data_IF_756557483270
#
_entry.id   IF_756557483270
#
_cell.length_a   1.000
_cell.length_b   1.000
_cell.length_c   1.000
_cell.angle_alpha   90.00
_cell.angle_beta   90.00
_cell.angle_gamma   90.00
#
_symmetry.space_group_name_H-M   'P 1'
#
loop_
_entity.id
_entity.type
_entity.pdbx_description
1 polymer ?
#
# COMPACT_ATOMS: atom_id res chain seq x y z
N UNK A 1 -6.74 -11.98 -41.74
CA UNK A 1 -5.43 -10.62 -41.18
C UNK A 1 -6.41 -9.90 -40.76
N UNK A 2 -6.64 -10.07 -39.30
CA UNK A 2 -7.20 -8.51 -37.86
C UNK A 2 -6.25 -8.25 -37.66
N UNK A 3 -5.87 -6.85 -38.03
CA UNK A 3 -5.05 -5.95 -37.25
C UNK A 3 -5.60 -5.18 -36.51
N UNK A 4 -5.93 -5.29 -35.41
CA UNK A 4 -6.70 -4.71 -33.96
C UNK A 4 -5.11 -3.77 -33.56
N UNK A 5 -4.54 -2.95 -34.18
CA UNK A 5 -2.94 -1.86 -33.47
C UNK A 5 -3.93 -1.27 -32.57
N UNK A 6 -4.54 -1.86 -31.24
CA UNK A 6 -4.47 -0.13 -30.46
C UNK A 6 -3.44 0.74 -30.17
N UNK A 7 -3.87 1.95 -29.79
CA UNK A 7 -2.70 3.07 -29.58
C UNK A 7 -2.23 2.15 -27.91
N UNK A 8 -1.64 1.37 -27.76
CA UNK A 8 -1.02 1.25 -26.14
C UNK A 8 0.20 1.83 -26.11
N UNK A 9 0.32 3.12 -26.04
CA UNK A 9 1.47 3.97 -25.75
C UNK A 9 1.41 5.13 -25.10
N UNK A 10 -0.17 5.32 -24.62
CA UNK A 10 -1.00 6.54 -24.00
C UNK A 10 -0.36 6.55 -22.45
N UNK A 11 -0.59 5.45 -21.97
CA UNK A 11 -1.13 5.15 -20.34
C UNK A 11 0.80 5.03 -20.18
N UNK A 12 1.73 4.98 -20.62
CA UNK A 12 3.22 4.99 -20.56
C UNK A 12 3.26 6.46 -20.26
N UNK A 13 3.20 7.22 -21.17
CA UNK A 13 3.82 8.75 -21.77
C UNK A 13 3.10 9.33 -20.29
N UNK A 14 2.06 9.44 -19.90
CA UNK A 14 1.29 9.97 -18.69
C UNK A 14 1.94 9.54 -17.63
N UNK A 15 2.98 7.91 -17.28
CA UNK A 15 3.31 7.83 -15.82
C UNK A 15 4.75 8.49 -15.84
N UNK A 16 5.78 8.78 -17.25
CA UNK A 16 6.56 8.97 -17.15
C UNK A 16 6.70 10.61 -17.36
N UNK A 17 6.00 11.42 -17.80
CA UNK A 17 5.47 12.76 -17.48
C UNK A 17 5.22 13.02 -15.83
N UNK A 18 4.43 12.53 -15.48
CA UNK A 18 4.23 12.28 -14.22
C UNK A 18 5.89 12.14 -13.33
N UNK A 19 6.62 11.51 -14.05
CA UNK A 19 7.83 10.67 -13.03
C UNK A 19 8.64 12.08 -13.06
N UNK A 20 8.91 12.80 -14.03
CA UNK A 20 9.71 13.80 -14.45
C UNK A 20 9.36 14.96 -13.23
N UNK A 21 8.15 14.96 -13.79
CA UNK A 21 7.31 16.41 -12.70
C UNK A 21 7.84 15.68 -11.17
N UNK A 22 7.81 14.59 -10.55
CA UNK A 22 8.65 13.82 -9.39
C UNK A 22 9.89 14.13 -9.03
N UNK A 23 10.98 14.99 -10.01
CA UNK A 23 12.63 15.07 -10.34
C UNK A 23 12.42 13.53 -10.21
N UNK A 24 12.10 12.14 -11.00
CA UNK A 24 12.34 11.17 -10.92
C UNK A 24 12.74 10.61 -9.59
N UNK A 25 12.08 11.02 -8.65
CA UNK A 25 11.82 10.32 -6.85
C UNK A 25 10.93 9.77 -6.37
N UNK A 26 10.53 8.57 -6.22
CA UNK A 26 9.85 7.54 -6.08
C UNK A 26 9.21 7.78 -5.05
N UNK A 27 9.57 7.98 -3.74
CA UNK A 27 9.04 9.05 -2.70
C UNK A 27 8.37 9.98 -3.14
N UNK A 28 8.12 10.52 -3.98
CA UNK A 28 7.50 11.91 -4.26
C UNK A 28 6.48 11.41 -5.43
N UNK A 29 6.81 10.81 -6.12
CA UNK A 29 5.83 9.67 -6.80
C UNK A 29 4.52 9.17 -6.26
N UNK A 30 5.07 8.12 -5.31
CA UNK A 30 4.02 7.05 -5.05
C UNK A 30 3.07 8.07 -3.75
N UNK A 31 3.61 9.72 -3.50
CA UNK A 31 3.14 10.56 -2.50
C UNK A 31 1.90 11.00 -2.87
N UNK A 32 1.95 11.44 -4.59
CA UNK A 32 1.13 11.80 -5.06
C UNK A 32 0.07 11.01 -6.13
N UNK A 33 0.35 9.66 -6.20
CA UNK A 33 -0.07 8.57 -7.10
C UNK A 33 -0.76 7.59 -6.46
N UNK A 34 0.21 6.88 -5.58
CA UNK A 34 -0.37 5.86 -4.21
C UNK A 34 0.81 4.67 -5.08
N UNK A 35 1.42 3.67 -4.29
CA UNK A 35 2.41 2.48 -4.57
C UNK A 35 1.44 1.98 -5.91
N UNK A 36 0.04 1.33 -5.31
CA UNK A 36 -0.51 0.72 -6.43
C UNK A 36 -0.24 1.41 -8.09
N UNK A 37 -1.04 2.39 -7.53
CA UNK A 37 -0.46 3.27 -9.29
C UNK A 37 0.75 3.58 -9.76
N UNK A 38 1.53 3.63 -9.10
CA UNK A 38 3.18 3.69 -9.58
C UNK A 38 3.84 2.18 -9.38
N UNK A 39 3.24 1.29 -8.90
CA UNK A 39 4.01 0.15 -9.02
C UNK A 39 4.16 -0.40 -10.57
N UNK A 40 3.58 -0.42 -11.62
CA UNK A 40 3.98 -0.47 -12.82
C UNK A 40 5.09 0.20 -13.36
N UNK A 41 5.39 1.62 -13.01
CA UNK A 41 6.35 2.31 -13.45
C UNK A 41 8.04 1.80 -12.62
N UNK A 42 7.31 2.03 -11.39
CA UNK A 42 8.59 1.95 -10.76
C UNK A 42 8.96 0.46 -10.18
N UNK A 43 8.04 -0.54 -10.91
CA UNK A 43 8.90 -2.24 -11.96
C UNK A 43 9.71 -2.22 -13.39
N UNK A 44 9.34 -1.09 -14.05
CA UNK A 44 10.16 -1.08 -15.36
C UNK A 44 11.35 -0.08 -15.10
N UNK A 45 11.02 0.94 -14.01
CA UNK A 45 12.47 1.81 -14.00
C UNK A 45 13.41 0.91 -12.61
N UNK A 46 13.11 0.22 -11.97
CA UNK A 46 14.21 -0.71 -11.02
C UNK A 46 14.05 -0.44 -9.51
N UNK A 47 12.47 0.43 -9.08
CA UNK A 47 12.92 1.21 -8.11
C UNK A 47 11.52 1.24 -7.21
N UNK A 48 11.26 -0.50 -7.22
CA UNK A 48 10.31 -0.78 -6.01
C UNK A 48 11.01 -1.11 -5.05
N UNK A 49 12.00 -0.77 -4.46
CA UNK A 49 12.96 -1.05 -3.56
C UNK A 49 13.00 0.90 -2.93
N UNK A 50 12.26 1.97 -3.59
CA UNK A 50 12.35 2.82 -3.45
C UNK A 50 13.81 3.62 -3.73
N UNK A 51 13.62 4.95 -4.10
CA UNK A 51 15.55 5.32 -4.71
C UNK A 51 14.68 6.36 -5.13
N UNK A 52 15.95 7.19 -5.39
CA UNK A 52 16.00 8.21 -6.61
C UNK A 52 16.84 7.66 -7.61
N UNK A 53 16.35 8.49 -9.35
CA UNK A 53 16.80 7.73 -10.44
C UNK A 53 18.48 8.21 -10.22
N UNK A 54 19.42 7.20 -10.87
CA UNK A 54 20.99 8.13 -11.02
C UNK A 54 20.48 9.56 -11.82
N UNK A 55 20.04 9.59 -12.67
CA UNK A 55 19.34 11.05 -13.30
C UNK A 55 19.09 12.36 -12.43
N UNK A 56 18.30 11.67 -11.04
CA UNK A 56 17.66 12.86 -10.48
C UNK A 56 18.70 14.10 -9.65
N UNK A 57 19.69 13.36 -10.16
CA UNK A 57 21.09 14.54 -10.11
C UNK A 57 21.02 15.87 -10.67
N UNK A 58 20.30 16.24 -11.46
CA UNK A 58 20.05 16.90 -12.47
C UNK A 58 18.81 18.02 -11.85
N UNK A 59 17.84 17.55 -10.80
CA UNK A 59 17.03 18.32 -10.48
C UNK A 59 17.53 19.05 -8.89
N UNK A 60 17.15 20.49 -9.21
CA UNK A 60 17.22 21.25 -8.20
C UNK A 60 16.62 21.03 -6.93
N UNK A 61 17.58 21.14 -6.00
CA UNK A 61 16.96 20.24 -4.61
C UNK A 61 16.26 21.02 -3.43
N UNK A 62 16.15 22.28 -4.10
CA UNK A 62 15.83 23.64 -3.19
C UNK A 62 14.58 24.15 -3.10
N UNK A 63 13.43 23.14 -3.73
CA UNK A 63 12.34 23.42 -4.21
C UNK A 63 11.49 21.89 -3.11
N UNK A 64 11.00 22.04 -1.98
CA UNK A 64 10.48 21.20 -1.58
C UNK A 64 9.03 21.27 -1.64
N UNK A 65 8.33 20.90 -3.11
CA UNK A 65 6.94 20.89 -3.56
C UNK A 65 5.75 20.90 -2.50
N UNK A 66 5.76 20.87 -1.64
CA UNK A 66 5.22 20.18 -0.15
C UNK A 66 4.05 22.03 -0.28
N UNK A 67 3.02 21.57 -0.80
CA UNK A 67 1.75 22.52 -0.61
C UNK A 67 1.39 22.48 0.70
N UNK A 68 1.02 23.56 1.37
CA UNK A 68 0.44 23.98 2.39
C UNK A 68 -0.41 22.57 3.30
N UNK A 69 -1.61 22.60 2.07
CA UNK A 69 -2.59 21.34 2.17
C UNK A 69 -1.96 19.88 2.38
N UNK A 70 -0.97 19.62 1.47
CA UNK A 70 -0.40 18.08 1.81
C UNK A 70 0.34 17.78 3.29
N UNK A 71 0.62 18.87 3.72
CA UNK A 71 1.65 19.06 5.36
C UNK A 71 0.14 18.86 6.25
N UNK A 72 -1.16 19.26 5.91
CA UNK A 72 -1.68 19.06 6.49
C UNK A 72 -2.75 17.71 6.74
N UNK A 73 -2.82 17.29 5.36
CA UNK A 73 -3.15 16.10 5.06
C UNK A 73 -2.13 14.44 5.13
N UNK A 74 -1.18 15.15 5.00
CA UNK A 74 -0.39 13.96 5.21
C UNK A 74 -0.60 13.02 6.51
N UNK A 75 -1.09 13.18 7.65
CA UNK A 75 -1.48 12.12 8.56
C UNK A 75 -2.65 11.16 7.90
N UNK A 76 -3.59 11.45 6.84
CA UNK A 76 -4.60 11.30 6.26
C UNK A 76 -4.58 10.61 4.84
N UNK A 77 -3.09 10.34 4.32
CA UNK A 77 -2.84 10.25 3.14
C UNK A 77 -2.64 8.31 2.94
N UNK A 78 -3.68 7.41 2.50
CA UNK A 78 -3.32 5.95 1.94
C UNK A 78 -1.42 5.39 1.39
N UNK A 79 -0.98 5.64 1.42
CA UNK A 79 0.78 5.42 0.90
C UNK A 79 0.40 4.29 -0.12
N UNK A 80 -0.22 3.57 -0.41
CA UNK A 80 -1.14 2.33 -1.51
C UNK A 80 -2.09 2.68 -2.46
N UNK A 81 -2.56 4.02 -2.06
CA UNK A 81 -3.57 4.32 -2.94
C UNK A 81 -3.96 5.92 -3.46
N UNK A 82 -2.82 6.42 -2.91
CA UNK A 82 -2.10 8.14 -3.03
C UNK A 82 -3.89 8.83 -2.54
N UNK A 83 -4.54 8.50 -2.34
CA UNK A 83 -6.18 9.03 -1.94
C UNK A 83 -6.12 9.15 -0.37
N UNK A 84 -7.07 10.21 0.01
CA UNK A 84 -7.40 10.83 1.17
C UNK A 84 -7.95 9.19 2.09
N UNK A 85 -7.30 8.94 3.23
CA UNK A 85 -7.59 7.76 4.03
C UNK A 85 -9.20 8.75 4.33
N UNK A 86 -10.38 8.15 3.78
CA UNK A 86 -11.58 8.37 4.33
C UNK A 86 -11.52 7.52 5.46
N UNK A 87 -12.17 8.36 6.97
CA UNK A 87 -11.21 8.49 8.05
C UNK A 87 -11.30 6.61 8.77
N UNK A 88 -10.13 6.76 9.05
CA UNK A 88 -9.91 5.01 9.49
C UNK A 88 -10.16 4.80 10.62
N UNK A 89 -11.38 5.81 11.38
CA UNK A 89 -12.35 5.94 12.23
C UNK A 89 -13.43 5.42 11.88
N UNK A 90 -13.77 5.75 10.62
CA UNK A 90 -14.88 4.88 10.44
C UNK A 90 -15.11 3.43 9.91
N UNK A 91 -13.77 2.69 9.73
CA UNK A 91 -14.07 1.41 9.45
C UNK A 91 -13.67 0.52 10.52
N UNK A 92 -12.95 1.48 11.69
CA UNK A 92 -12.96 1.28 13.32
C UNK A 92 -14.57 1.16 13.71
N UNK A 93 -15.08 2.35 13.28
CA UNK A 93 -16.27 2.07 14.05
C UNK A 93 -17.37 1.33 13.27
N UNK A 94 -17.35 0.59 11.91
CA UNK A 94 -17.63 -0.79 11.30
C UNK A 94 -17.32 -1.77 12.15
N UNK A 95 -15.75 -2.42 12.32
CA UNK A 95 -15.36 -3.31 13.10
C UNK A 95 -16.20 -2.80 14.84
N UNK A 96 -16.03 -2.40 15.40
CA UNK A 96 -17.51 -2.11 16.73
C UNK A 96 -18.49 -2.06 16.75
N UNK A 97 -19.47 -2.03 15.56
CA UNK A 97 -20.49 -1.38 15.48
C UNK A 97 -21.29 -3.49 15.01
N UNK A 98 -20.14 -3.92 14.49
CA UNK A 98 -21.07 -5.70 14.75
C UNK A 98 -20.70 -6.15 15.93
N UNK A 99 -21.70 -7.00 15.89
CA UNK A 99 -22.40 -8.45 17.20
C UNK A 99 -21.42 -8.98 17.13
N UNK A 100 -21.04 -9.59 18.72
CA UNK A 100 -19.73 -10.67 18.73
C UNK A 100 -19.80 -11.61 17.83
N UNK A 101 -20.94 -12.37 18.08
CA UNK A 101 -21.90 -13.34 17.35
C UNK A 101 -21.05 -13.37 15.57
N UNK A 102 -21.53 -12.28 14.75
CA UNK A 102 -20.88 -12.08 13.64
C UNK A 102 -19.43 -12.00 13.52
N UNK A 103 -18.84 -10.90 14.56
CA UNK A 103 -17.53 -11.26 14.59
C UNK A 103 -16.73 -12.71 14.50
N UNK A 104 -17.28 -13.30 14.85
CA UNK A 104 -16.67 -14.70 14.97
C UNK A 104 -16.95 -15.60 14.15
N UNK A 105 -18.10 -15.57 13.14
CA UNK A 105 -18.19 -15.91 11.95
C UNK A 105 -17.18 -15.12 11.18
N UNK A 106 -16.89 -13.71 11.05
CA UNK A 106 -15.99 -13.35 9.81
C UNK A 106 -14.49 -13.89 10.16
N UNK A 107 -14.42 -13.94 11.40
CA UNK A 107 -12.96 -14.88 11.72
C UNK A 107 -12.81 -15.77 11.27
N UNK A 108 -14.24 -16.88 11.26
CA UNK A 108 -14.13 -18.10 10.69
C UNK A 108 -13.57 -17.79 9.25
N UNK A 109 -14.48 -17.57 8.38
CA UNK A 109 -14.31 -16.71 7.24
C UNK A 109 -12.87 -16.54 6.78
N UNK A 110 -12.41 -15.19 7.51
CA UNK A 110 -10.87 -15.11 7.41
C UNK A 110 -9.77 -16.19 7.64
N UNK A 111 -9.96 -17.23 8.72
CA UNK A 111 -9.05 -18.35 8.48
C UNK A 111 -9.33 -19.37 7.59
N UNK A 112 -10.57 -19.58 7.13
CA UNK A 112 -10.56 -19.79 5.61
C UNK A 112 -9.99 -19.80 4.52
N UNK A 113 -10.09 -18.35 4.22
CA UNK A 113 -9.06 -17.66 3.14
C UNK A 113 -8.03 -17.66 3.32
N UNK A 114 -7.40 -17.30 4.45
CA UNK A 114 -5.78 -18.10 4.82
C UNK A 114 -5.39 -19.20 4.85
N UNK A 115 -5.98 -20.51 4.89
CA UNK A 115 -6.06 -21.77 4.61
C UNK A 115 -6.14 -21.87 3.29
N UNK A 116 -6.85 -21.24 2.15
CA UNK A 116 -6.92 -21.44 0.66
C UNK A 116 -5.91 -20.85 0.33
N UNK A 117 -4.99 -19.85 0.65
CA UNK A 117 -3.88 -18.80 0.29
C UNK A 117 -2.83 -19.92 0.27
N UNK A 118 -2.64 -20.59 1.45
CA UNK A 118 -1.76 -21.34 2.25
C UNK A 118 -1.51 -23.25 0.95
N UNK A 119 -2.94 -23.37 0.77
CA UNK A 119 -2.86 -24.46 -0.33
C UNK A 119 -2.63 -23.99 -1.66
N UNK A 120 -2.93 -22.86 -2.16
CA UNK A 120 -2.26 -22.29 -3.63
C UNK A 120 -1.40 -22.11 -3.49
N UNK A 121 -0.06 -22.01 -2.22
CA UNK A 121 1.14 -21.93 -2.34
C UNK A 121 1.29 -20.28 -2.46
N UNK A 122 0.35 -19.24 -2.58
CA UNK A 122 0.19 -18.04 -2.52
C UNK A 122 1.09 -17.62 -1.27
N UNK A 123 0.99 -17.77 0.10
CA UNK A 123 1.39 -17.55 1.05
C UNK A 123 2.09 -18.68 1.82
N UNK A 124 2.91 -19.12 2.63
CA UNK A 124 3.70 -19.74 2.85
C UNK A 124 3.48 -20.09 4.67
N UNK A 125 2.73 -20.50 5.86
CA UNK A 125 3.19 -20.26 6.82
C UNK A 125 4.08 -20.91 7.30
N UNK A 126 5.23 -19.93 7.88
CA UNK A 126 6.53 -21.05 8.55
C UNK A 126 6.17 -21.35 10.01
N UNK A 127 6.30 -22.93 10.31
CA UNK A 127 5.97 -23.20 11.98
C UNK A 127 7.07 -22.53 12.40
N UNK A 128 6.31 -22.09 13.85
CA UNK A 128 7.52 -21.04 15.09
C UNK A 128 7.62 -22.23 15.72
N UNK A 129 9.02 -21.91 16.21
CA UNK A 129 10.10 -22.98 17.09
C UNK A 129 9.51 -22.86 18.18
N UNK A 130 9.64 -23.35 19.18
CA UNK A 130 9.01 -23.57 20.20
C UNK A 130 9.80 -22.71 21.46
N UNK A 131 10.52 -21.22 21.41
CA UNK A 131 10.65 -20.36 21.87
C UNK A 131 10.07 -19.06 22.05
N UNK A 132 8.91 -18.96 21.32
CA UNK A 132 8.15 -17.58 22.13
C UNK A 132 6.26 -17.87 22.24
N UNK A 133 6.55 -19.56 22.64
CA UNK A 133 4.94 -20.15 23.13
C UNK A 133 5.01 -18.65 24.51
N UNK A 134 5.59 -18.13 25.46
CA UNK A 134 5.46 -17.32 27.08
C UNK A 134 4.77 -15.91 25.96
N UNK A 135 4.94 -15.45 25.36
CA UNK A 135 4.27 -14.30 24.88
C UNK A 135 2.68 -14.06 24.16
N UNK A 136 2.12 -15.35 24.76
CA UNK A 136 0.46 -15.24 24.82
C UNK A 136 -0.44 -16.03 25.47
N UNK A 137 0.74 -16.15 26.45
CA UNK A 137 -0.22 -17.07 27.83
C UNK A 137 0.61 -16.10 29.11
N UNK A 138 -0.94 -14.65 28.50
CA UNK A 138 -0.53 -14.19 30.10
C UNK A 138 -2.22 -13.41 29.71
N UNK A 139 -2.90 -14.79 30.70
CA UNK A 139 -4.30 -14.22 30.84
C UNK A 139 -4.50 -13.29 31.92
N UNK A 140 -4.53 -11.99 31.69
CA UNK A 140 -4.86 -10.88 32.59
C UNK A 140 -5.25 -9.33 31.68
N UNK A 141 -6.33 -9.75 30.94
CA UNK A 141 -6.70 -8.27 31.13
C UNK A 141 -7.95 -7.95 31.61
N UNK A 142 -7.46 -6.67 32.37
CA UNK A 142 -8.58 -6.73 33.70
C UNK A 142 -9.72 -6.11 32.69
N UNK A 143 -10.85 -6.56 32.68
CA UNK A 143 -12.03 -6.02 32.73
C UNK A 143 -12.55 -4.59 33.68
N UNK A 144 -12.34 -3.37 32.95
CA UNK A 144 -13.11 -2.30 33.53
C UNK A 144 -13.01 -1.51 32.15
#
# INVERSE_FOLDING_TARGET
>A
MTAAGGCQGCEGMAAEFLFVLCKEDSARLIKYTGYGNAAGLLLTHGLLGGGKSETAADYSSDSESDTEDYVHSKPSIDPVTGGPTVERGEREGEREAMTEEEKEIEAAKLVEMMRRLNEQGVIRVLPLDSTQQDILSSDDIPLD
#
